data_IF_319666802116
#
_entry.id   IF_319666802116
#
_cell.length_a   1.000
_cell.length_b   1.000
_cell.length_c   1.000
_cell.angle_alpha   90.00
_cell.angle_beta   90.00
_cell.angle_gamma   90.00
#
_symmetry.space_group_name_H-M   'P 1'
#
loop_
_entity.id
_entity.type
_entity.pdbx_description
1 polymer ?
#
# COMPACT_ATOMS: atom_id res chain seq x y z
N UNK A 1 -8.80 0.24 10.65
CA UNK A 1 -9.09 0.66 9.59
C UNK A 1 -10.13 -0.19 8.35
N UNK A 2 -10.21 -1.33 7.58
CA UNK A 2 -10.59 -2.12 6.92
C UNK A 2 -12.00 -2.27 7.63
N UNK A 3 -12.09 -2.77 8.64
CA UNK A 3 -13.48 -3.01 9.14
C UNK A 3 -14.36 -1.78 9.45
N UNK A 4 -13.93 -0.83 9.80
CA UNK A 4 -14.86 0.89 9.37
C UNK A 4 -15.09 0.81 7.71
N UNK A 5 -13.95 1.06 7.18
CA UNK A 5 -14.40 1.29 5.67
C UNK A 5 -15.18 0.06 5.27
N UNK A 6 -15.15 -1.21 5.48
CA UNK A 6 -16.47 -2.09 5.11
C UNK A 6 -17.75 -1.41 5.75
N UNK A 7 -17.95 -1.08 6.84
CA UNK A 7 -19.30 -0.44 7.32
C UNK A 7 -19.45 0.77 6.34
N UNK A 8 -18.72 1.57 6.33
CA UNK A 8 -19.28 2.94 5.76
C UNK A 8 -19.49 2.33 4.24
N UNK A 9 -18.60 1.71 3.15
CA UNK A 9 -19.71 1.62 2.54
C UNK A 9 -20.76 0.71 2.18
N UNK A 10 -20.86 -0.26 3.46
CA UNK A 10 -21.88 -1.33 3.23
C UNK A 10 -23.27 0.52 3.96
N UNK A 11 -23.36 1.13 4.48
CA UNK A 11 -24.18 2.15 4.82
C UNK A 11 -24.16 3.43 3.81
N UNK A 12 -23.26 3.48 2.88
CA UNK A 12 -23.24 4.14 1.33
C UNK A 12 -24.24 3.35 0.62
N UNK A 13 -24.15 2.00 0.54
CA UNK A 13 -24.81 1.44 -0.29
C UNK A 13 -26.16 1.38 -0.01
N UNK A 14 -27.12 1.76 1.07
CA UNK A 14 -28.46 1.46 1.45
C UNK A 14 -28.67 2.80 1.98
N UNK A 15 -28.36 4.15 2.01
CA UNK A 15 -28.56 5.15 2.40
C UNK A 15 -29.11 5.53 1.02
N UNK A 16 -30.55 6.16 1.21
CA UNK A 16 -31.25 6.85 0.34
C UNK A 16 -30.61 8.58 -0.26
N UNK A 17 -30.70 8.78 1.05
CA UNK A 17 -30.25 10.66 0.65
C UNK A 17 -28.76 10.17 -0.31
N UNK A 18 -28.62 10.75 -1.43
CA UNK A 18 -27.41 11.04 -2.54
C UNK A 18 -26.17 11.77 -1.47
N UNK A 19 -26.36 12.99 -0.46
CA UNK A 19 -25.39 13.79 0.34
C UNK A 19 -24.45 12.78 1.13
N UNK A 20 -25.28 12.23 1.94
CA UNK A 20 -24.99 10.94 2.83
C UNK A 20 -24.37 10.24 2.46
N UNK A 21 -24.74 9.43 1.58
CA UNK A 21 -24.14 8.55 0.53
C UNK A 21 -22.57 8.84 0.11
N UNK A 22 -22.49 10.03 -0.28
CA UNK A 22 -21.67 10.60 -0.57
C UNK A 22 -20.52 10.89 0.70
N UNK A 23 -20.69 11.34 1.21
CA UNK A 23 -19.97 11.53 2.54
C UNK A 23 -19.69 9.93 3.39
N UNK A 24 -20.57 9.48 3.31
CA UNK A 24 -20.07 7.75 3.86
C UNK A 24 -18.97 6.97 2.72
N UNK A 25 -19.51 6.97 1.50
CA UNK A 25 -18.74 6.63 0.42
C UNK A 25 -16.35 7.30 0.28
N UNK A 26 -16.65 8.11 0.42
CA UNK A 26 -15.47 9.01 0.37
C UNK A 26 -14.86 8.47 1.69
N UNK A 27 -15.48 8.51 2.72
CA UNK A 27 -14.64 8.06 4.05
C UNK A 27 -14.43 6.80 3.93
N UNK A 28 -15.59 5.93 3.24
CA UNK A 28 -15.13 4.14 2.96
C UNK A 28 -13.15 4.59 2.25
N UNK A 29 -13.38 5.18 1.33
CA UNK A 29 -12.13 5.46 0.43
C UNK A 29 -10.78 5.56 1.72
N UNK A 30 -11.37 6.48 2.51
CA UNK A 30 -10.10 7.21 2.96
C UNK A 30 -9.82 5.78 4.08
N UNK A 31 -10.43 5.24 4.97
CA UNK A 31 -10.10 4.33 5.48
C UNK A 31 -9.72 3.46 4.74
N UNK A 32 -9.92 2.85 3.90
CA UNK A 32 -9.45 1.44 3.00
C UNK A 32 -7.63 1.96 2.83
N UNK A 33 -8.07 3.43 2.57
CA UNK A 33 -6.18 3.82 1.99
C UNK A 33 -5.48 3.56 3.40
N UNK A 34 -6.26 4.41 4.50
CA UNK A 34 -5.48 4.48 5.66
C UNK A 34 -5.59 2.73 6.32
N UNK A 35 -5.96 2.03 5.98
CA UNK A 35 -5.66 0.65 6.40
C UNK A 35 -4.39 0.00 5.91
N UNK A 36 -4.53 0.48 4.28
CA UNK A 36 -3.02 -0.49 3.41
C UNK A 36 -2.19 0.54 4.24
N UNK A 37 -1.75 1.96 4.24
CA UNK A 37 -1.09 2.98 4.43
C UNK A 37 -0.53 2.15 5.88
N UNK A 38 -0.97 2.19 7.09
CA UNK A 38 -0.40 1.49 8.10
C UNK A 38 0.08 0.06 8.16
N UNK A 39 -0.67 -0.90 7.57
CA UNK A 39 0.14 -1.88 7.13
C UNK A 39 1.67 -1.52 6.53
N UNK A 40 1.75 -1.06 5.73
CA UNK A 40 3.51 -0.38 4.74
C UNK A 40 4.07 -0.10 5.74
N UNK A 41 3.39 1.26 6.75
CA UNK A 41 4.08 1.98 7.75
C UNK A 41 4.86 0.80 8.52
N UNK A 42 4.42 0.10 9.14
CA UNK A 42 4.31 -0.80 10.19
C UNK A 42 5.67 -2.04 9.77
N UNK A 43 5.86 -2.33 8.57
CA UNK A 43 6.82 -2.91 7.91
C UNK A 43 7.88 -1.89 7.00
N UNK A 44 7.93 -0.97 6.92
CA UNK A 44 8.76 -0.15 6.29
C UNK A 44 9.43 0.00 8.04
N UNK A 45 9.07 0.52 9.15
CA UNK A 45 9.51 0.54 10.27
C UNK A 45 10.29 -1.13 10.79
N UNK A 46 9.52 -2.07 10.62
CA UNK A 46 10.29 -3.11 10.75
C UNK A 46 11.41 -3.38 10.14
N UNK A 47 12.00 -3.08 8.92
CA UNK A 47 12.52 -2.94 8.06
C UNK A 47 13.88 -1.83 8.21
N UNK A 48 13.42 -0.82 9.03
CA UNK A 48 14.85 0.18 9.45
C UNK A 48 13.66 0.79 10.21
N UNK A 49 13.83 0.93 10.96
CA UNK A 49 13.00 1.60 12.28
C UNK A 49 13.04 3.62 12.07
N UNK A 50 13.84 3.74 11.55
CA UNK A 50 13.62 5.31 11.19
C UNK A 50 12.89 5.90 9.72
N UNK A 51 12.30 4.64 9.03
CA UNK A 51 11.42 4.99 7.87
C UNK A 51 9.75 5.13 8.40
N UNK A 52 9.68 4.47 10.01
CA UNK A 52 8.09 4.58 10.55
C UNK A 52 7.73 5.52 10.35
N UNK A 53 8.88 7.07 10.01
CA UNK A 53 8.00 8.44 10.30
C UNK A 53 7.79 8.80 8.79
N UNK A 54 8.09 8.03 7.90
CA UNK A 54 7.95 8.40 6.34
C UNK A 54 6.83 9.31 6.04
N UNK A 55 6.90 10.36 5.79
CA UNK A 55 5.12 11.24 5.18
C UNK A 55 4.43 10.36 3.93
N UNK A 56 3.37 10.19 3.98
CA UNK A 56 2.40 9.35 3.58
C UNK A 56 2.51 9.12 1.77
N UNK A 57 2.72 10.66 1.06
CA UNK A 57 3.15 10.78 -0.27
C UNK A 57 4.51 10.34 -0.41
N UNK A 58 5.31 10.41 0.57
CA UNK A 58 6.85 9.87 0.21
C UNK A 58 7.25 8.14 0.51
N UNK A 59 6.28 7.64 0.38
CA UNK A 59 6.59 5.91 0.94
C UNK A 59 6.62 5.45 -0.43
N UNK A 60 5.95 5.46 -1.60
CA UNK A 60 5.95 4.87 -2.72
C UNK A 60 7.49 5.55 -3.27
N UNK A 61 8.30 6.21 -3.01
CA UNK A 61 9.36 6.96 -3.59
C UNK A 61 10.78 6.07 -2.53
N UNK A 62 10.33 6.17 -1.77
CA UNK A 62 11.71 5.25 -0.34
C UNK A 62 11.38 3.64 -0.74
N UNK A 63 10.03 3.20 -1.32
CA UNK A 63 9.83 1.95 -1.56
C UNK A 63 10.71 1.67 -2.93
N UNK A 64 10.55 2.57 -3.97
CA UNK A 64 11.77 2.24 -4.80
C UNK A 64 13.08 2.77 -4.95
N UNK A 65 13.36 3.63 -4.16
CA UNK A 65 15.03 4.25 -3.97
C UNK A 65 15.83 3.83 -3.01
N UNK A 66 15.06 3.74 -1.74
CA UNK A 66 15.33 3.54 -0.60
C UNK A 66 15.96 2.07 -0.35
N UNK A 67 15.01 1.00 -0.73
CA UNK A 67 14.90 -0.15 -0.04
C UNK A 67 16.39 -0.99 -0.34
N UNK A 68 16.81 -0.73 -1.44
CA UNK A 68 17.88 -1.31 -2.19
C UNK A 68 19.72 -0.94 -1.67
N UNK A 69 19.00 -0.04 -0.85
CA UNK A 69 20.80 0.60 -0.25
C UNK A 69 21.69 -0.10 0.78
N UNK A 70 20.46 -0.92 1.69
CA UNK A 70 20.79 -1.39 2.38
C UNK A 70 21.02 -2.92 2.17
N UNK A 71 20.33 -3.03 1.09
CA UNK A 71 20.15 -4.89 0.34
C UNK A 71 21.65 -5.28 -0.04
N UNK A 72 21.42 -4.33 -0.99
CA UNK A 72 22.71 -4.52 -2.02
C UNK A 72 23.97 -4.73 -1.43
N UNK A 73 24.65 -4.34 -0.50
CA UNK A 73 26.10 -4.21 0.56
C UNK A 73 25.71 -5.59 1.25
N UNK A 74 24.67 -5.86 1.62
CA UNK A 74 24.61 -7.17 2.18
C UNK A 74 24.75 -8.55 1.57
N UNK A 75 24.05 -8.55 0.01
CA UNK A 75 24.18 -9.47 -0.23
C UNK A 75 25.64 -9.49 -1.38
N UNK A 76 26.08 -8.76 -1.77
CA UNK A 76 27.16 -8.44 -2.05
C UNK A 76 28.49 -8.91 -1.13
N UNK A 77 28.19 -8.86 0.00
CA UNK A 77 29.04 -9.14 1.46
C UNK A 77 28.47 -11.01 1.44
N UNK A 78 27.74 -11.49 1.36
CA UNK A 78 27.12 -12.75 1.36
C UNK A 78 27.42 -13.46 0.31
N UNK A 79 27.75 -13.43 -0.65
CA UNK A 79 28.37 -13.57 -2.37
C UNK A 79 29.98 -13.82 -2.30
N UNK A 80 30.61 -12.59 -1.95
CA UNK A 80 31.97 -12.55 -1.21
C UNK A 80 32.58 -13.80 -0.56
N UNK A 81 31.59 -13.85 0.85
CA UNK A 81 32.10 -14.65 1.10
C UNK A 81 31.61 -16.22 0.91
N UNK A 82 30.86 -16.04 -0.50
CA UNK A 82 30.44 -17.85 -0.66
C UNK A 82 29.42 -18.35 -0.21
N UNK A 83 28.64 -17.56 0.74
CA UNK A 83 26.69 -17.93 1.19
C UNK A 83 25.93 -17.85 0.10
N UNK A 84 26.28 -17.28 -0.89
CA UNK A 84 25.17 -17.28 -2.19
C UNK A 84 26.14 -17.36 -2.88
N UNK A 85 25.22 -17.41 -4.33
CA UNK A 85 25.48 -17.38 -5.96
C UNK A 85 25.05 -15.95 -5.90
N UNK A 86 25.96 -15.97 -7.79
CA UNK A 86 25.73 -14.64 -8.37
C UNK A 86 24.07 -14.35 -8.47
N UNK A 87 23.40 -15.95 -8.77
CA UNK A 87 22.03 -16.00 -9.29
C UNK A 87 21.23 -15.34 -8.00
N UNK A 88 21.47 -16.15 -7.26
CA UNK A 88 20.77 -16.06 -5.55
C UNK A 88 21.13 -13.98 -5.24
N UNK A 89 21.74 -13.47 -5.14
CA UNK A 89 22.21 -11.98 -5.33
C UNK A 89 20.54 -11.67 -6.55
N UNK A 90 20.77 -12.20 -7.65
CA UNK A 90 20.25 -11.30 -8.57
C UNK A 90 18.69 -11.58 -8.67
N UNK A 91 18.51 -12.71 -7.86
CA UNK A 91 17.52 -13.42 -7.95
C UNK A 91 16.59 -12.37 -6.60
N UNK A 92 17.73 -12.23 -5.32
CA UNK A 92 16.72 -11.30 -4.32
C UNK A 92 16.78 -9.78 -4.52
N UNK A 93 17.31 -9.18 -5.56
CA UNK A 93 17.59 -7.53 -5.54
C UNK A 93 16.33 -7.96 -6.52
N UNK A 94 15.84 -8.50 -7.28
CA UNK A 94 15.09 -8.48 -8.25
C UNK A 94 13.73 -8.83 -7.21
N UNK A 95 13.64 -9.49 -6.97
CA UNK A 95 12.02 -10.25 -6.07
C UNK A 95 11.88 -8.72 -5.03
N UNK A 96 13.07 -8.16 -4.45
CA UNK A 96 13.23 -7.05 -3.23
C UNK A 96 12.38 -5.80 -4.87
N UNK A 97 12.83 -5.24 -5.92
CA UNK A 97 12.17 -4.62 -6.78
C UNK A 97 11.05 -4.49 -7.12
N UNK A 98 10.93 -5.52 -7.57
CA UNK A 98 9.64 -6.15 -8.22
C UNK A 98 8.53 -5.62 -7.26
N UNK A 99 8.86 -6.10 -6.01
CA UNK A 99 7.37 -6.16 -4.86
C UNK A 99 7.34 -4.65 -4.19
N UNK A 100 8.40 -4.04 -4.23
CA UNK A 100 8.47 -2.50 -3.96
C UNK A 100 7.54 -1.98 -4.77
N UNK A 101 7.84 -1.85 -6.08
CA UNK A 101 7.65 -1.26 -7.01
C UNK A 101 5.90 -1.52 -7.04
N UNK A 102 5.57 -2.82 -6.87
CA UNK A 102 4.03 -3.56 -6.92
C UNK A 102 3.05 -2.39 -5.85
N UNK A 103 3.99 -2.86 -4.19
CA UNK A 103 3.46 -1.90 -3.21
C UNK A 103 3.17 -0.13 -3.36
N UNK A 104 4.28 0.21 -3.95
CA UNK A 104 4.35 1.73 -4.67
C UNK A 104 3.47 2.06 -5.48
N UNK A 105 3.20 1.21 -6.37
CA UNK A 105 1.87 1.13 -7.58
C UNK A 105 0.71 1.62 -6.59
N UNK A 106 0.20 0.24 -6.04
CA UNK A 106 -0.79 -0.14 -5.22
C UNK A 106 -1.26 1.33 -3.93
N UNK A 107 0.15 1.82 -3.50
CA UNK A 107 -0.14 2.69 -2.66
C UNK A 107 -0.69 4.15 -3.42
N UNK A 108 0.25 4.90 -4.36
CA UNK A 108 -0.46 6.00 -4.97
C UNK A 108 -1.55 5.60 -5.54
N UNK A 109 -1.67 4.48 -6.08
CA UNK A 109 -3.44 4.64 -6.80
C UNK A 109 -4.20 4.83 -5.43
N UNK A 110 -4.25 3.99 -4.55
CA UNK A 110 -4.93 4.75 -2.82
C UNK A 110 -4.66 5.76 -2.94
N UNK A 111 -3.74 6.40 -2.79
CA UNK A 111 -3.41 8.25 -2.54
C UNK A 111 -4.25 8.87 -3.33
N UNK A 112 -4.17 8.71 -4.88
CA UNK A 112 -4.89 9.42 -5.56
C UNK A 112 -6.14 9.69 -5.01
N UNK A 113 -7.17 8.27 -4.84
CA UNK A 113 -8.59 7.79 -4.43
C UNK A 113 -8.80 8.76 -3.17
N UNK A 114 -8.13 8.90 -2.04
CA UNK A 114 -8.09 9.88 -0.91
C UNK A 114 -7.87 11.18 -1.17
N UNK A 115 -7.07 11.36 -2.24
CA UNK A 115 -6.92 12.85 -1.97
C UNK A 115 -8.21 13.79 -2.84
N UNK A 116 -8.92 12.79 -4.13
CA UNK A 116 -10.22 12.93 -4.04
C UNK A 116 -11.46 12.90 -3.11
N UNK A 117 -10.99 11.88 -2.53
CA UNK A 117 -12.02 11.72 -1.18
C UNK A 117 -11.90 12.95 -0.29
N UNK A 118 -11.05 13.37 0.11
CA UNK A 118 -10.49 14.44 1.29
C UNK A 118 -10.87 15.94 0.62
N UNK A 119 -10.49 16.08 -0.61
CA UNK A 119 -9.88 17.59 -0.89
C UNK A 119 -10.60 17.82 -2.02
N UNK A 120 -11.47 17.02 -2.34
CA UNK A 120 -11.97 17.81 -4.02
C UNK A 120 -13.61 17.44 -3.37
N UNK A 121 -14.10 18.02 -2.69
CA UNK A 121 -15.99 17.90 -2.20
C UNK A 121 -17.30 18.10 -3.52
N UNK A 122 -16.38 18.74 -4.79
CA UNK A 122 -17.34 19.08 -5.92
C UNK A 122 -17.46 17.20 -6.54
N UNK A 123 -16.40 16.42 -6.53
CA UNK A 123 -16.39 14.97 -7.17
C UNK A 123 -17.39 14.04 -6.33
N UNK A 124 -18.79 14.29 -6.79
CA UNK A 124 -19.61 13.45 -6.00
C UNK A 124 -19.26 12.07 -6.12
N UNK A 125 -19.52 11.37 -5.53
CA UNK A 125 -19.69 9.49 -5.61
C UNK A 125 -20.66 9.12 -6.31
N UNK A 126 -20.81 8.40 -7.49
CA UNK A 126 -21.59 7.79 -7.91
C UNK A 126 -22.35 6.45 -7.40
N UNK A 127 -22.95 6.11 -8.03
CA UNK A 127 -23.85 4.53 -7.30
C UNK A 127 -24.04 3.49 -8.71
N UNK A 128 -22.91 2.58 -9.13
CA UNK A 128 -23.43 2.11 -10.56
C UNK A 128 -23.80 0.69 -9.65
N UNK A 129 -25.02 0.89 -10.37
CA UNK A 129 -25.60 -0.64 -9.32
C UNK A 129 -25.21 -0.86 -7.93
N UNK A 130 -24.24 -1.83 -7.11
CA UNK A 130 -23.93 -1.87 -6.00
C UNK A 130 -22.80 -1.50 -6.13
N UNK A 131 -22.19 -0.71 -7.05
CA UNK A 131 -20.50 -0.68 -6.84
C UNK A 131 -20.30 1.46 -6.56
N UNK A 132 -20.32 2.01 -5.62
CA UNK A 132 -19.95 3.26 -5.34
C UNK A 132 -18.67 3.71 -6.10
N UNK A 133 -18.66 4.96 -6.98
CA UNK A 133 -17.40 4.95 -8.09
C UNK A 133 -16.98 6.49 -7.11
N UNK A 134 -16.09 7.01 -7.23
CA UNK A 134 -14.78 8.24 -7.00
C UNK A 134 -14.24 8.49 -8.24
N UNK A 135 -14.63 9.20 -9.27
CA UNK A 135 -14.23 9.23 -10.61
C UNK A 135 -14.01 7.53 -11.66
N UNK A 136 -12.67 7.53 -11.43
CA UNK A 136 -11.77 6.10 -12.07
C UNK A 136 -11.92 5.06 -10.85
N UNK A 137 -12.24 5.53 -9.86
CA UNK A 137 -11.93 4.17 -8.28
C UNK A 137 -13.23 3.20 -7.98
N UNK A 138 -12.79 2.43 -7.90
CA UNK A 138 -14.12 1.84 -7.19
C UNK A 138 -13.95 1.40 -5.85
N UNK A 139 -14.78 1.61 -4.63
CA UNK A 139 -14.85 1.30 -3.59
C UNK A 139 -14.71 -0.42 -3.47
N UNK A 140 -15.05 -1.32 -4.83
CA UNK A 140 -14.36 -3.52 -5.12
C UNK A 140 -12.86 -3.07 -4.85
N UNK A 141 -12.72 -2.36 -5.50
CA UNK A 141 -11.19 -2.10 -5.62
C UNK A 141 -10.06 -1.88 -4.49
N UNK A 142 -11.24 -0.68 -4.09
CA UNK A 142 -10.48 -0.51 -2.70
C UNK A 142 -10.38 -0.99 -1.08
N UNK A 143 -11.54 -1.76 -1.00
CA UNK A 143 -11.42 -2.80 -0.01
C UNK A 143 -10.66 -4.03 -0.14
N UNK A 144 -9.68 -4.10 -1.36
CA UNK A 144 -8.75 -4.87 -1.64
C UNK A 144 -7.58 -4.43 -1.39
N UNK A 145 -7.27 -3.52 -1.18
CA UNK A 145 -5.89 -2.36 -0.99
C UNK A 145 -5.14 -2.76 0.41
N UNK A 146 -5.85 -3.08 1.63
CA UNK A 146 -5.40 -3.66 2.78
C UNK A 146 -4.94 -4.89 2.39
N UNK A 147 -5.35 -5.73 1.93
CA UNK A 147 -4.89 -7.53 1.71
C UNK A 147 -3.96 -7.53 0.56
N UNK A 148 -4.07 -6.90 -0.81
CA UNK A 148 -2.40 -6.30 -1.42
C UNK A 148 -1.56 -6.06 -0.62
N UNK A 149 -1.80 -4.80 0.16
CA UNK A 149 -0.42 -4.40 0.92
C UNK A 149 -0.13 -5.64 1.78
N UNK A 150 -1.03 -6.07 2.57
CA UNK A 150 -0.35 -6.67 3.70
C UNK A 150 0.51 -7.91 2.85
N UNK A 151 0.13 -8.53 1.82
CA UNK A 151 0.71 -10.16 0.64
C UNK A 151 2.14 -9.63 0.64
N UNK A 152 2.85 -8.03 -0.17
CA UNK A 152 3.26 -7.16 -0.80
C UNK A 152 3.90 -7.22 0.67
N UNK A 153 3.93 -6.78 1.63
CA UNK A 153 4.15 -6.30 3.09
C UNK A 153 5.16 -7.68 3.68
N UNK A 154 4.52 -8.66 3.57
CA UNK A 154 4.69 -10.37 3.89
C UNK A 154 5.57 -10.93 3.23
N UNK A 155 5.92 -10.58 1.89
CA UNK A 155 6.87 -10.72 0.78
C UNK A 155 8.26 -9.74 0.68
N UNK A 156 8.12 -8.75 1.14
CA UNK A 156 9.26 -8.03 1.83
C UNK A 156 9.66 -8.34 2.74
N UNK A 157 9.49 -8.77 3.99
CA UNK A 157 9.61 -8.73 5.00
C UNK A 157 10.25 -10.43 5.15
N UNK A 158 9.75 -11.25 4.56
CA UNK A 158 10.32 -12.74 3.92
C UNK A 158 11.77 -11.97 3.19
N UNK A 159 11.93 -11.58 1.97
CA UNK A 159 12.85 -10.98 1.32
C UNK A 159 14.04 -10.81 1.91
N UNK A 160 13.33 -9.85 3.13
CA UNK A 160 14.52 -9.14 3.70
C UNK A 160 15.16 -9.60 4.51
N UNK A 161 14.46 -10.81 5.41
CA UNK A 161 15.11 -11.81 5.96
C UNK A 161 16.21 -13.06 5.47
N UNK A 162 15.48 -12.97 4.17
CA UNK A 162 16.44 -13.89 3.27
C UNK A 162 17.84 -13.35 2.92
N UNK A 163 18.18 -11.78 3.15
CA UNK A 163 19.27 -11.37 3.24
C UNK A 163 19.55 -10.81 4.16
N UNK A 164 19.13 -11.16 5.14
CA UNK A 164 20.15 -11.09 6.97
C UNK A 164 20.15 -9.76 7.38
N UNK A 165 18.49 -8.84 7.10
CA UNK A 165 18.64 -7.33 7.41
C UNK A 165 17.65 -7.60 8.57
N UNK A 166 17.46 -8.74 9.30
CA UNK A 166 16.11 -7.98 10.54
C UNK A 166 16.53 -10.37 10.96
#
# INVERSE_FOLDING_TARGET
>A
MQYVGSELERLALIDTDPNNADLLGRSAFNRYYYAAFLITRETLGYMQPNWKGTPHANIPELLITKLKKPAKPALTKQRRSGLITPGEESRLLSGLSTTASELAQLLTQAYDARILADYEPEIKTTKDKNVICLKSHKLTTARQWPEQADRYCARLKRIWKEIGLA
#
